data_IF_850515779744
#
_entry.id   IF_850515779744
#
_cell.length_a   1.000
_cell.length_b   1.000
_cell.length_c   1.000
_cell.angle_alpha   90.00
_cell.angle_beta   90.00
_cell.angle_gamma   90.00
#
_symmetry.space_group_name_H-M   'P 1'
#
loop_
_entity.id
_entity.type
_entity.pdbx_description
1 polymer ?
#
# COMPACT_ATOMS: atom_id res chain seq x y z
N UNK A 1 -3.65 -1.77 -1.08
CA UNK A 1 -3.01 -2.58 -0.12
C UNK A 1 -2.86 -1.37 0.94
N UNK A 2 -2.83 -2.03 2.67
CA UNK A 2 -2.65 -1.26 3.49
C UNK A 2 -1.58 -0.11 2.96
N UNK A 3 -0.78 0.10 2.73
CA UNK A 3 0.45 1.17 2.78
C UNK A 3 0.58 1.60 1.45
N UNK A 4 -0.54 1.32 0.65
CA UNK A 4 -0.94 2.78 -0.12
C UNK A 4 -2.08 2.78 0.57
N UNK A 5 -3.08 2.42 1.21
CA UNK A 5 -4.42 3.83 2.05
C UNK A 5 -4.17 4.11 2.93
N UNK A 6 -2.89 4.22 3.91
CA UNK A 6 -2.41 4.89 4.71
C UNK A 6 -2.50 6.36 4.24
N UNK A 7 -1.82 6.80 2.97
CA UNK A 7 -1.47 8.18 2.64
C UNK A 7 -3.01 9.12 2.26
N UNK A 8 -4.08 8.54 2.31
CA UNK A 8 -5.45 8.95 2.36
C UNK A 8 -5.87 9.90 3.40
N UNK A 9 -5.16 9.59 4.61
CA UNK A 9 -5.63 10.12 5.65
C UNK A 9 -7.62 9.60 6.38
N UNK A 10 -7.71 8.26 5.86
CA UNK A 10 -9.03 7.82 6.15
C UNK A 10 -8.96 6.63 6.92
N UNK A 11 -7.09 5.70 6.63
CA UNK A 11 -7.28 4.71 6.80
C UNK A 11 -6.82 4.68 8.64
N UNK A 12 -7.29 3.54 9.27
CA UNK A 12 -6.37 3.34 10.51
C UNK A 12 -5.56 2.13 10.45
N UNK A 13 -4.40 2.89 10.98
CA UNK A 13 -3.11 2.13 10.36
C UNK A 13 -2.94 0.73 11.70
N UNK A 14 -4.15 1.12 13.00
CA UNK A 14 -3.91 0.18 14.01
C UNK A 14 -4.86 -0.96 13.58
N UNK A 15 -6.05 -0.72 13.10
CA UNK A 15 -6.97 -1.20 12.99
C UNK A 15 -7.00 -2.26 11.36
N UNK A 16 -5.76 -1.88 10.96
CA UNK A 16 -5.72 -2.13 8.94
C UNK A 16 -6.72 -1.84 8.35
N UNK A 17 -8.20 -1.08 8.69
CA UNK A 17 -9.18 -0.74 8.27
C UNK A 17 -9.63 0.71 7.96
N UNK A 18 -10.76 0.87 6.95
CA UNK A 18 -11.11 2.49 7.01
C UNK A 18 -11.75 3.06 8.32
N UNK A 19 -11.29 4.24 8.60
CA UNK A 19 -11.72 4.73 10.00
C UNK A 19 -12.71 5.51 9.58
N UNK A 20 -13.95 4.62 10.40
CA UNK A 20 -15.13 4.88 11.02
C UNK A 20 -15.34 6.35 11.19
N UNK A 21 -14.86 6.63 12.26
CA UNK A 21 -15.05 8.36 12.65
C UNK A 21 -15.06 9.28 11.74
N UNK A 22 -13.80 9.29 11.03
CA UNK A 22 -13.42 10.16 10.07
C UNK A 22 -14.34 9.69 9.13
N UNK A 23 -14.83 8.56 8.53
CA UNK A 23 -15.86 8.67 7.57
C UNK A 23 -17.33 9.07 7.80
N UNK A 24 -17.70 8.97 8.63
CA UNK A 24 -18.95 9.15 9.14
C UNK A 24 -18.65 10.89 9.19
N UNK A 25 -17.73 11.31 9.56
CA UNK A 25 -17.95 13.12 9.87
C UNK A 25 -17.82 13.73 8.07
N UNK A 26 -17.01 13.10 7.38
CA UNK A 26 -17.33 13.35 6.09
C UNK A 26 -18.57 12.69 4.92
N UNK A 27 -19.21 11.89 6.08
CA UNK A 27 -20.54 11.13 5.52
C UNK A 27 -19.99 10.89 4.13
N UNK A 28 -18.91 9.67 4.08
CA UNK A 28 -18.67 8.85 2.87
C UNK A 28 -18.93 7.61 4.03
N UNK A 29 -19.42 6.49 3.12
CA UNK A 29 -19.44 5.07 3.61
C UNK A 29 -18.31 4.56 2.93
N UNK A 30 -17.86 3.56 4.20
CA UNK A 30 -16.72 2.87 3.93
C UNK A 30 -16.85 1.99 2.36
N UNK A 31 -17.76 1.34 2.11
CA UNK A 31 -18.52 0.65 1.23
C UNK A 31 -17.95 1.47 -0.40
N UNK A 32 -17.89 2.39 -0.18
CA UNK A 32 -17.17 3.34 -1.21
C UNK A 32 -16.01 3.26 -2.04
N UNK A 33 -14.77 2.51 -0.87
CA UNK A 33 -13.69 2.14 -1.00
C UNK A 33 -13.44 0.45 -0.90
N UNK A 34 -11.98 0.64 -2.03
CA UNK A 34 -11.94 -1.13 -2.07
C UNK A 34 -11.46 -1.74 -0.63
N UNK A 35 -11.63 -3.23 -0.87
CA UNK A 35 -10.59 -3.94 0.42
C UNK A 35 -9.43 -3.77 0.23
N UNK A 36 -9.18 -2.95 1.41
CA UNK A 36 -7.25 -2.55 1.56
C UNK A 36 -7.23 -4.03 2.48
N UNK A 37 -6.26 -4.48 1.43
CA UNK A 37 -5.48 -6.17 2.05
C UNK A 37 -3.51 -5.61 2.04
N UNK A 38 -3.43 -6.87 2.78
CA UNK A 38 -1.41 -6.25 3.25
C UNK A 38 -0.92 -6.66 2.09
N UNK A 39 0.09 -5.72 2.22
CA UNK A 39 1.22 -6.12 0.48
C UNK A 39 1.79 -7.02 1.25
N UNK A 40 1.72 -7.85 -0.72
CA UNK A 40 2.30 -8.97 -0.59
C UNK A 40 0.52 -10.29 -0.98
N UNK A 41 -0.38 -9.97 -0.50
CA UNK A 41 -1.35 -10.90 -0.74
C UNK A 41 -1.68 -10.26 -2.09
N UNK A 42 -2.28 -12.14 -3.09
CA UNK A 42 -2.97 -11.93 -4.49
C UNK A 42 -4.56 -11.19 -4.17
N UNK A 43 -4.26 -10.43 -5.29
CA UNK A 43 -5.78 -9.67 -5.65
C UNK A 43 -6.90 -10.36 -6.54
N UNK A 44 -6.05 -10.96 -7.61
CA UNK A 44 -6.21 -11.42 -8.69
C UNK A 44 -5.36 -11.97 -9.39
N UNK A 45 -5.67 -12.06 -10.61
CA UNK A 45 -5.06 -12.28 -11.92
C UNK A 45 -5.15 -11.73 -13.29
N UNK A 46 -4.49 -11.56 -14.26
CA UNK A 46 -4.78 -10.90 -15.31
C UNK A 46 -5.52 -11.44 -16.13
N UNK A 47 -7.12 -10.54 -16.27
CA UNK A 47 -7.78 -11.24 -17.37
C UNK A 47 -7.90 -10.55 -18.59
N UNK A 48 -7.95 -11.88 -19.94
CA UNK A 48 -8.09 -11.93 -20.99
C UNK A 48 -8.33 -10.25 -21.41
N UNK A 49 -8.79 -9.00 -21.32
CA UNK A 49 -8.72 -7.46 -21.97
C UNK A 49 -7.33 -6.91 -21.49
N UNK A 50 -6.63 -7.35 -19.74
CA UNK A 50 -5.93 -6.87 -19.77
C UNK A 50 -4.58 -7.38 -20.16
N UNK A 51 -4.45 -8.39 -20.33
CA UNK A 51 -3.44 -9.29 -21.30
C UNK A 51 -3.65 -8.90 -22.13
N UNK A 52 -4.34 -8.43 -23.52
CA UNK A 52 -4.44 -8.04 -25.26
C UNK A 52 -3.57 -6.12 -24.49
N UNK A 53 -4.22 -5.67 -23.81
CA UNK A 53 -3.90 -4.69 -23.21
C UNK A 53 -2.44 -4.04 -23.18
N UNK A 54 -1.74 -5.14 -22.50
CA UNK A 54 -0.53 -5.11 -21.40
C UNK A 54 0.95 -6.08 -22.13
N UNK A 55 0.47 -6.55 -23.02
CA UNK A 55 1.38 -8.14 -23.31
C UNK A 55 1.85 -9.26 -22.38
N UNK A 56 0.88 -8.98 -21.03
CA UNK A 56 1.21 -10.29 -20.09
C UNK A 56 0.39 -11.31 -19.88
N UNK A 57 0.23 -12.32 -19.19
CA UNK A 57 0.22 -13.73 -19.95
C UNK A 57 -1.44 -13.20 -19.25
N UNK A 58 -2.23 -14.23 -19.95
CA UNK A 58 -3.92 -14.13 -19.28
C UNK A 58 -3.41 -15.01 -17.70
N UNK A 59 -4.01 -15.08 -16.80
CA UNK A 59 -4.25 -15.85 -15.21
C UNK A 59 -2.85 -15.35 -14.71
N UNK A 60 -1.91 -14.57 -14.90
CA UNK A 60 -0.71 -13.80 -14.48
C UNK A 60 -0.85 -13.62 -12.99
N UNK A 61 -0.24 -13.56 -11.43
CA UNK A 61 -1.18 -13.10 -10.19
C UNK A 61 -0.89 -11.96 -10.28
N UNK A 62 -1.76 -11.50 -9.74
CA UNK A 62 -1.38 -10.26 -9.35
C UNK A 62 -1.57 -9.81 -7.90
N UNK A 63 -0.35 -9.41 -7.24
CA UNK A 63 -0.02 -8.82 -6.09
C UNK A 63 0.04 -7.45 -5.34
N UNK A 64 -0.87 -7.27 -4.58
CA UNK A 64 -0.52 -5.94 -3.98
C UNK A 64 0.46 -5.41 -3.58
N UNK A 65 0.82 -4.11 -3.84
CA UNK A 65 2.44 -3.58 -3.84
C UNK A 65 2.11 -2.66 -2.58
N UNK A 66 2.90 -2.21 -2.82
CA UNK A 66 3.13 -0.80 -1.25
C UNK A 66 3.29 0.71 -2.16
N UNK A 67 2.75 1.54 -1.18
CA UNK A 67 3.19 2.87 -1.97
C UNK A 67 4.95 3.17 -2.28
N UNK A 68 5.22 3.96 -3.58
CA UNK A 68 6.57 3.91 -3.80
C UNK A 68 7.79 4.25 -2.27
N UNK A 69 7.59 4.97 -1.35
CA UNK A 69 8.41 5.19 -0.42
C UNK A 69 8.53 3.91 0.41
N UNK A 70 7.83 2.92 0.76
CA UNK A 70 7.94 1.91 1.24
C UNK A 70 8.58 0.48 0.45
N UNK A 71 8.28 0.30 -0.95
CA UNK A 71 8.70 -0.01 -1.84
C UNK A 71 10.11 0.30 -2.24
N UNK A 72 10.82 1.52 -2.01
CA UNK A 72 12.68 2.03 -2.21
C UNK A 72 12.71 1.01 -0.44
N UNK A 73 12.50 1.20 0.38
CA UNK A 73 12.59 0.96 1.59
C UNK A 73 13.08 -0.58 1.41
N UNK A 74 12.04 -1.79 0.96
CA UNK A 74 12.20 -2.53 0.83
C UNK A 74 12.85 -3.34 -0.02
N UNK A 75 13.33 -2.44 -0.89
CA UNK A 75 14.59 -2.87 -2.47
C UNK A 75 15.89 -2.44 -1.32
N UNK A 76 16.27 -1.50 -0.44
CA UNK A 76 17.18 -1.35 0.34
C UNK A 76 17.21 -2.16 1.54
N UNK A 77 16.29 -3.33 2.06
CA UNK A 77 16.73 -4.00 2.54
C UNK A 77 16.27 -2.92 4.05
N UNK A 78 15.66 -1.80 4.12
CA UNK A 78 15.47 -1.13 5.40
C UNK A 78 14.01 -1.49 6.08
N UNK A 79 14.02 -3.14 6.44
CA UNK A 79 12.93 -3.84 7.05
C UNK A 79 13.45 -4.42 8.50
N UNK A 80 14.20 -3.62 9.30
CA UNK A 80 14.38 -4.05 10.57
C UNK A 80 15.09 -2.88 11.12
N UNK A 81 14.94 -3.08 12.80
CA UNK A 81 15.33 -2.18 13.41
C UNK A 81 16.97 -1.47 13.45
N UNK A 82 17.00 -0.39 13.46
CA UNK A 82 18.11 0.31 13.04
C UNK A 82 18.74 0.74 11.32
N UNK A 83 17.62 0.34 10.20
CA UNK A 83 17.92 0.34 9.43
C UNK A 83 17.16 1.82 8.73
N UNK A 84 17.81 2.69 8.32
CA UNK A 84 17.28 4.23 7.87
C UNK A 84 17.12 4.12 6.37
N UNK A 85 16.15 4.14 5.65
CA UNK A 85 16.40 4.40 4.02
C UNK A 85 16.52 6.08 3.78
N UNK A 86 16.96 6.54 2.89
CA UNK A 86 16.94 7.93 2.54
C UNK A 86 17.21 8.26 1.16
N UNK A 87 16.33 9.03 0.52
CA UNK A 87 16.17 9.09 -0.73
C UNK A 87 16.46 10.81 -1.15
N UNK A 88 17.59 10.88 -2.05
CA UNK A 88 18.23 12.07 -2.08
C UNK A 88 17.86 12.96 -3.33
N UNK A 89 16.47 12.83 -3.81
CA UNK A 89 15.83 13.05 -4.96
C UNK A 89 15.72 14.91 -4.94
N UNK A 90 14.88 15.22 -5.68
CA UNK A 90 14.04 16.40 -6.01
C UNK A 90 13.88 16.86 -4.79
N UNK A 91 13.07 15.93 -3.92
CA UNK A 91 12.93 16.30 -1.94
C UNK A 91 13.41 15.29 -1.21
N UNK A 92 13.77 15.10 -0.35
CA UNK A 92 13.90 14.33 0.50
C UNK A 92 13.15 13.32 1.13
N UNK A 93 13.25 12.45 0.99
CA UNK A 93 12.46 11.21 1.70
C UNK A 93 13.08 10.43 2.43
N UNK A 94 12.62 10.22 3.88
CA UNK A 94 13.46 9.23 4.84
C UNK A 94 12.29 8.12 5.24
N UNK A 95 12.74 7.12 5.53
CA UNK A 95 11.86 6.02 6.28
C UNK A 95 12.42 5.27 7.62
N UNK A 96 11.82 4.96 8.64
CA UNK A 96 12.74 3.80 9.38
C UNK A 96 11.33 2.53 9.66
N UNK A 97 11.83 1.20 9.54
CA UNK A 97 10.85 0.46 10.05
C UNK A 97 10.89 0.33 11.28
N UNK A 98 9.58 -0.15 12.11
CA UNK A 98 8.85 -0.15 13.46
C UNK A 98 8.33 -1.28 13.33
N UNK A 99 8.47 -1.97 14.54
CA UNK A 99 7.17 -3.09 14.87
C UNK A 99 6.05 -2.69 14.92
N UNK A 100 5.83 -1.87 15.69
CA UNK A 100 4.17 -1.16 16.14
C UNK A 100 3.95 0.03 15.77
N UNK A 101 3.05 0.50 14.76
CA UNK A 101 2.23 1.88 14.53
C UNK A 101 2.73 2.40 15.22
N UNK A 102 3.04 3.85 14.91
CA UNK A 102 3.69 4.98 15.86
C UNK A 102 2.88 5.72 15.89
#
# INVERSE_FOLDING_TARGET
SWTSADPFGLFDISRKEWSQPILDHLGIKPTQFPNAVRSGTRVGTVHAAAATATGLAEGTPVIAAGGDGQCAGLGVNAMRDGVVYLNLGTAIVAGIWSREPV
#
